data_IF_284550212301
#
_entry.id   IF_284550212301
#
_cell.length_a   1.000
_cell.length_b   1.000
_cell.length_c   1.000
_cell.angle_alpha   90.00
_cell.angle_beta   90.00
_cell.angle_gamma   90.00
#
_symmetry.space_group_name_H-M   'P 1'
#
loop_
_entity.id
_entity.type
_entity.pdbx_description
1 polymer ?
#
# COMPACT_ATOMS: atom_id res chain seq x y z
N UNK A 1 -25.14 -27.08 20.81
CA UNK A 1 -24.28 -26.75 20.09
C UNK A 1 -24.45 -25.46 18.90
N UNK A 2 -24.00 -24.30 19.18
CA UNK A 2 -24.47 -22.91 18.57
C UNK A 2 -23.81 -23.08 16.71
N UNK A 3 -24.94 -23.18 15.95
CA UNK A 3 -24.06 -23.62 14.27
C UNK A 3 -23.81 -21.60 14.26
N UNK A 4 -22.79 -21.55 13.89
CA UNK A 4 -22.36 -20.19 13.74
C UNK A 4 -22.52 -20.14 12.05
N UNK A 5 -23.17 -19.09 12.37
CA UNK A 5 -23.91 -18.92 10.62
C UNK A 5 -22.45 -18.07 9.94
N UNK A 6 -22.26 -18.68 8.98
CA UNK A 6 -21.46 -18.24 8.13
C UNK A 6 -21.34 -16.83 7.40
N UNK A 7 -22.39 -16.19 7.58
CA UNK A 7 -22.84 -14.92 7.24
C UNK A 7 -21.67 -13.84 8.15
N UNK A 8 -22.07 -14.03 9.30
CA UNK A 8 -21.22 -13.41 10.75
C UNK A 8 -19.54 -13.50 10.52
N UNK A 9 -19.58 -15.03 9.80
CA UNK A 9 -17.71 -15.05 10.28
C UNK A 9 -17.41 -14.67 8.77
N UNK A 10 -17.99 -14.56 7.18
CA UNK A 10 -17.42 -13.73 6.46
C UNK A 10 -17.37 -11.84 6.82
N UNK A 11 -18.64 -11.41 7.27
CA UNK A 11 -18.67 -9.86 7.65
C UNK A 11 -17.65 -9.95 8.64
N UNK A 12 -17.19 -10.71 10.09
CA UNK A 12 -15.66 -10.80 10.65
C UNK A 12 -14.76 -10.62 9.93
N UNK A 13 -14.37 -11.39 8.98
CA UNK A 13 -13.09 -11.53 8.07
C UNK A 13 -12.78 -10.54 6.97
N UNK A 14 -14.24 -9.87 6.60
CA UNK A 14 -14.18 -8.50 5.85
C UNK A 14 -13.83 -7.28 6.62
N UNK A 15 -14.47 -7.02 7.87
CA UNK A 15 -14.17 -6.21 8.74
C UNK A 15 -12.85 -6.24 9.43
N UNK A 16 -12.55 -7.58 9.51
CA UNK A 16 -11.07 -7.43 9.80
C UNK A 16 -9.81 -7.46 8.77
N UNK A 17 -10.09 -7.62 7.87
CA UNK A 17 -9.56 -7.40 6.21
C UNK A 17 -9.03 -5.89 6.03
N UNK A 18 -10.64 -4.86 5.97
CA UNK A 18 -10.73 -3.62 6.04
C UNK A 18 -10.10 -3.08 7.11
N UNK A 19 -10.04 -3.60 8.30
CA UNK A 19 -9.09 -2.56 9.60
C UNK A 19 -7.74 -2.92 9.44
N UNK A 20 -7.20 -4.33 8.64
CA UNK A 20 -6.17 -4.32 8.58
C UNK A 20 -5.18 -3.73 7.24
N UNK A 21 -6.29 -3.42 6.18
CA UNK A 21 -5.64 -2.97 4.87
C UNK A 21 -6.25 -1.40 5.43
N UNK A 22 -6.63 -0.97 5.74
CA UNK A 22 -7.49 0.38 5.83
C UNK A 22 -6.41 0.69 6.65
N UNK A 23 -5.60 0.41 7.90
CA UNK A 23 -5.03 0.96 8.37
C UNK A 23 -3.53 1.35 7.93
N UNK A 24 -3.28 0.45 6.93
CA UNK A 24 -1.67 0.26 6.20
C UNK A 24 -1.90 1.09 4.46
N UNK A 25 -3.42 1.43 4.30
CA UNK A 25 -3.63 2.12 3.10
C UNK A 25 -3.43 3.86 3.89
N UNK A 26 -4.25 4.09 5.14
CA UNK A 26 -3.95 5.37 5.45
C UNK A 26 -2.37 5.71 6.21
N UNK A 27 -1.76 4.60 6.71
CA UNK A 27 -0.65 5.23 6.48
C UNK A 27 0.34 5.12 5.53
N UNK A 28 0.21 4.36 4.33
CA UNK A 28 0.53 5.17 3.24
C UNK A 28 -0.13 6.45 2.31
N UNK A 29 -0.99 6.87 2.28
CA UNK A 29 -1.36 8.36 2.02
C UNK A 29 -0.68 9.03 2.94
N UNK A 30 -0.60 9.08 4.20
CA UNK A 30 0.09 9.98 5.36
C UNK A 30 1.03 10.54 4.78
N UNK A 31 1.76 9.31 4.19
CA UNK A 31 3.51 9.57 3.50
C UNK A 31 3.34 10.40 2.40
N UNK A 32 2.64 10.50 1.18
CA UNK A 32 1.86 10.81 0.35
C UNK A 32 1.58 12.03 0.31
N UNK A 33 1.00 12.51 1.19
CA UNK A 33 -0.12 13.76 1.31
C UNK A 33 1.01 14.70 2.09
N UNK A 34 2.17 14.62 2.32
CA UNK A 34 3.04 15.28 2.87
C UNK A 34 3.70 16.33 2.38
N UNK A 35 3.92 17.30 2.30
CA UNK A 35 4.58 18.46 2.05
C UNK A 35 6.02 18.54 0.91
N UNK A 36 6.47 17.46 1.19
CA UNK A 36 7.86 17.23 0.37
C UNK A 36 7.99 16.77 -1.18
N UNK A 37 8.75 17.28 -1.71
CA UNK A 37 8.82 17.12 -3.34
C UNK A 37 9.13 15.76 -3.93
N UNK A 38 9.95 15.06 -2.70
CA UNK A 38 10.68 13.50 -2.88
C UNK A 38 9.81 12.91 -1.74
N UNK A 39 9.43 12.02 -2.02
CA UNK A 39 8.98 10.89 -0.98
C UNK A 39 9.26 9.80 -1.36
N UNK A 40 10.29 8.74 -0.27
CA UNK A 40 10.84 7.39 -0.07
C UNK A 40 10.17 6.65 0.82
N UNK A 41 9.32 5.33 0.37
CA UNK A 41 8.52 4.40 0.50
C UNK A 41 9.27 2.98 0.17
N UNK A 42 8.74 2.36 1.81
CA UNK A 42 9.23 1.41 1.48
C UNK A 42 8.11 0.23 2.01
N UNK A 43 8.15 -0.51 0.48
CA UNK A 43 6.91 -1.39 0.97
C UNK A 43 6.82 -2.78 1.80
N UNK A 44 7.93 -2.96 2.17
CA UNK A 44 7.42 -4.21 3.12
C UNK A 44 7.19 -3.51 4.45
N UNK A 45 7.99 -2.00 5.47
CA UNK A 45 7.43 -1.95 6.15
C UNK A 45 6.15 -1.35 6.34
N UNK A 46 5.22 -1.05 4.78
CA UNK A 46 3.74 -0.92 4.82
C UNK A 46 3.07 -2.21 4.81
N UNK A 47 3.92 -3.16 4.83
CA UNK A 47 3.18 -4.23 4.32
C UNK A 47 2.09 -4.44 2.77
N UNK A 48 2.45 -3.90 2.20
CA UNK A 48 1.18 -3.40 1.15
C UNK A 48 2.70 -3.81 -0.26
N UNK A 49 1.72 -4.45 -1.56
CA UNK A 49 2.18 -4.41 -2.64
C UNK A 49 2.90 -3.26 -3.51
N UNK A 50 3.87 -3.59 -4.35
CA UNK A 50 4.37 -2.06 -4.89
C UNK A 50 3.48 -1.54 -5.92
N UNK A 51 2.90 -2.37 -6.45
CA UNK A 51 1.44 -2.15 -7.40
C UNK A 51 0.55 -1.01 -6.73
N UNK A 52 0.20 -1.68 -5.53
CA UNK A 52 -0.43 -0.96 -4.66
C UNK A 52 -0.14 0.91 -4.01
N UNK A 53 1.18 0.46 -3.54
CA UNK A 53 1.97 1.55 -3.54
C UNK A 53 1.95 2.68 -4.93
N UNK A 54 2.78 2.16 -5.81
CA UNK A 54 2.49 3.27 -7.07
C UNK A 54 1.20 3.54 -7.56
N UNK A 55 0.13 2.60 -7.49
CA UNK A 55 -1.34 3.46 -8.12
C UNK A 55 -1.88 4.38 -7.16
N UNK A 56 -1.58 4.00 -5.70
CA UNK A 56 -1.57 5.08 -4.70
C UNK A 56 -0.63 6.58 -4.79
N UNK A 57 0.53 6.57 -5.32
CA UNK A 57 1.60 7.34 -5.38
C UNK A 57 1.08 7.93 -6.61
N UNK A 58 1.03 7.84 -7.73
CA UNK A 58 0.37 7.79 -9.14
C UNK A 58 -0.96 8.69 -9.09
N UNK A 59 -1.74 8.18 -8.47
CA UNK A 59 -3.23 8.88 -8.47
C UNK A 59 -2.82 9.96 -7.43
N UNK A 60 -2.13 10.68 -6.89
CA UNK A 60 -1.76 12.03 -6.52
C UNK A 60 -0.41 12.28 -7.20
N UNK A 61 -0.49 12.26 -8.50
CA UNK A 61 0.72 13.05 -9.22
C UNK A 61 1.90 12.45 -8.96
N UNK A 62 2.42 11.83 -8.45
CA UNK A 62 3.75 10.91 -8.09
C UNK A 62 4.52 10.43 -8.83
N UNK A 63 5.79 10.33 -9.54
CA UNK A 63 6.48 9.86 -10.49
C UNK A 63 7.24 9.39 -10.25
N UNK A 64 7.62 7.79 -10.48
CA UNK A 64 8.59 7.19 -9.77
C UNK A 64 9.76 7.71 -10.55
N UNK A 65 10.93 7.62 -9.47
CA UNK A 65 12.41 8.00 -10.13
C UNK A 65 13.13 6.65 -10.42
N UNK A 66 13.27 7.44 -12.09
CA UNK A 66 14.09 5.89 -12.70
C UNK A 66 12.96 5.31 -13.54
N UNK A 67 11.82 6.29 -13.50
CA UNK A 67 10.45 5.85 -14.22
C UNK A 67 9.92 4.37 -14.03
N UNK A 68 8.59 3.78 -14.67
CA UNK A 68 8.37 2.78 -14.36
C UNK A 68 8.85 1.55 -14.45
N UNK A 69 10.01 1.47 -15.43
CA UNK A 69 11.12 0.36 -15.37
C UNK A 69 11.59 0.12 -13.98
N UNK A 70 11.76 0.96 -13.10
CA UNK A 70 12.00 0.92 -11.50
C UNK A 70 11.22 0.08 -10.84
N UNK A 71 9.46 0.03 -11.59
CA UNK A 71 8.79 -1.31 -10.64
C UNK A 71 9.27 -2.45 -11.31
N UNK A 72 9.64 -3.36 -12.40
CA UNK A 72 9.96 -4.34 -13.09
C UNK A 72 10.72 -5.25 -12.74
N UNK A 73 11.61 -5.02 -11.50
CA UNK A 73 12.55 -5.70 -10.57
C UNK A 73 11.84 -6.57 -10.18
N UNK A 74 11.89 -8.15 -10.58
CA UNK A 74 12.11 -9.15 -9.94
C UNK A 74 13.00 -10.11 -8.61
N UNK A 75 12.45 -10.37 -7.61
CA UNK A 75 13.15 -10.55 -6.42
C UNK A 75 12.28 -10.29 -5.20
N UNK A 76 12.77 -10.77 -4.08
CA UNK A 76 12.44 -10.51 -2.57
C UNK A 76 12.77 -9.10 -2.31
N UNK A 77 11.39 -8.47 -1.92
CA UNK A 77 11.62 -6.75 -1.87
C UNK A 77 12.49 -6.26 -0.67
N UNK A 78 13.74 -5.83 -1.18
CA UNK A 78 14.35 -5.07 -0.44
C UNK A 78 14.75 -3.42 -1.18
N UNK A 79 14.10 -3.14 -1.91
CA UNK A 79 14.27 -2.03 -2.82
C UNK A 79 13.57 -1.05 -2.71
N UNK A 80 13.96 0.51 -1.97
CA UNK A 80 12.70 1.33 -1.37
C UNK A 80 12.13 2.09 -2.82
N UNK A 81 10.95 2.48 -2.75
CA UNK A 81 10.32 3.05 -4.03
C UNK A 81 10.49 4.55 -3.59
N UNK A 82 11.35 5.37 -4.48
CA UNK A 82 11.54 6.79 -4.56
C UNK A 82 10.17 7.52 -5.68
N UNK A 83 9.66 8.50 -5.06
CA UNK A 83 9.16 9.59 -6.25
C UNK A 83 9.36 10.78 -5.82
N UNK A 84 8.93 11.63 -7.12
CA UNK A 84 8.70 13.11 -7.17
C UNK A 84 7.56 13.72 -7.48
N UNK A 85 7.40 14.79 -7.63
CA UNK A 85 6.43 15.52 -7.82
C UNK A 85 6.48 16.50 -8.87
#
# INVERSE_FOLDING_TARGET
MRKIDPTERVRGVVRAFRGRHGRRARALAVRLDGDDDEVVLRPWELRLPRAVVYAAARSRGWEPVGGTRALVQRGPWLEPMRFTR
#
